data_IF_702557972228
#
_entry.id   IF_702557972228
#
_cell.length_a   1.000
_cell.length_b   1.000
_cell.length_c   1.000
_cell.angle_alpha   90.00
_cell.angle_beta   90.00
_cell.angle_gamma   90.00
#
_symmetry.space_group_name_H-M   'P 1'
#
loop_
_entity.id
_entity.type
_entity.pdbx_description
1 polymer ?
#
# COMPACT_ATOMS: atom_id res chain seq x y z
N UNK A 1 48.08 -118.46 -13.41
CA UNK A 1 48.12 -117.17 -11.76
C UNK A 1 47.19 -117.28 -11.72
N UNK A 2 46.35 -117.94 -10.45
CA UNK A 2 44.91 -117.79 -10.27
C UNK A 2 45.34 -117.30 -8.61
N UNK A 3 44.43 -116.28 -8.45
CA UNK A 3 44.03 -115.32 -7.33
C UNK A 3 43.38 -115.91 -6.88
N UNK A 4 43.56 -117.14 -5.36
CA UNK A 4 42.37 -117.62 -4.88
C UNK A 4 41.56 -116.00 -3.59
N UNK A 5 40.67 -115.92 -4.54
CA UNK A 5 39.93 -115.25 -3.59
C UNK A 5 39.15 -115.63 -2.63
N UNK A 6 39.03 -116.59 -1.57
CA UNK A 6 38.20 -117.37 -0.75
C UNK A 6 36.75 -115.82 -0.14
N UNK A 7 35.67 -115.69 -1.14
CA UNK A 7 34.90 -115.37 -0.49
C UNK A 7 34.00 -116.45 0.85
N UNK A 8 34.66 -115.76 2.09
CA UNK A 8 34.07 -116.73 3.18
C UNK A 8 33.10 -115.98 4.23
N UNK A 9 31.95 -116.53 3.76
CA UNK A 9 30.17 -115.85 4.37
C UNK A 9 30.29 -116.14 5.68
N UNK A 10 31.38 -116.18 6.54
CA UNK A 10 31.25 -116.34 8.03
C UNK A 10 31.13 -115.32 8.73
N UNK A 11 29.95 -115.08 9.81
CA UNK A 11 29.72 -113.97 10.54
C UNK A 11 31.06 -113.96 11.19
N UNK A 12 31.90 -112.81 11.24
CA UNK A 12 32.89 -112.15 12.00
C UNK A 12 31.79 -112.32 13.31
N UNK A 13 31.93 -112.53 14.38
CA UNK A 13 31.86 -112.36 16.09
C UNK A 13 33.07 -112.45 17.05
N UNK A 14 33.17 -111.15 17.63
CA UNK A 14 34.33 -111.09 18.43
C UNK A 14 33.33 -110.71 19.62
N UNK A 15 33.59 -111.72 20.83
CA UNK A 15 33.20 -111.91 22.02
C UNK A 15 33.91 -112.11 22.87
N UNK A 16 34.39 -110.69 23.89
CA UNK A 16 35.50 -110.73 25.00
C UNK A 16 34.74 -109.60 25.80
N UNK A 17 34.65 -109.59 27.17
CA UNK A 17 34.47 -108.62 28.27
C UNK A 17 35.07 -107.35 27.85
N UNK A 18 35.80 -107.41 26.56
CA UNK A 18 36.09 -105.18 26.58
C UNK A 18 36.67 -106.26 24.78
N UNK A 19 36.03 -106.15 23.80
CA UNK A 19 36.30 -106.56 22.38
C UNK A 19 37.06 -105.41 21.51
N UNK A 20 38.07 -105.70 21.04
CA UNK A 20 38.90 -104.57 20.14
C UNK A 20 39.17 -105.06 18.61
N UNK A 21 38.63 -104.47 17.86
CA UNK A 21 39.16 -104.72 16.42
C UNK A 21 40.28 -103.96 16.50
N UNK A 22 41.60 -103.95 15.79
CA UNK A 22 42.16 -103.23 15.59
C UNK A 22 42.47 -103.39 14.45
N UNK A 23 43.06 -102.15 13.38
CA UNK A 23 43.25 -102.09 12.15
C UNK A 23 44.37 -101.14 11.86
N UNK A 24 45.62 -101.73 11.69
CA UNK A 24 46.71 -101.00 12.01
C UNK A 24 47.69 -100.82 10.81
N UNK A 25 46.82 -100.65 9.48
CA UNK A 25 47.44 -100.51 8.22
C UNK A 25 47.04 -98.83 7.69
N UNK A 26 47.85 -98.76 6.47
CA UNK A 26 47.59 -97.63 6.23
C UNK A 26 46.80 -97.31 4.97
N UNK A 27 45.64 -97.01 5.01
CA UNK A 27 44.44 -97.33 4.10
C UNK A 27 43.10 -98.60 4.83
N UNK A 28 43.45 -99.09 6.10
CA UNK A 28 42.45 -100.04 6.78
C UNK A 28 40.83 -99.16 6.68
N UNK A 29 40.27 -100.44 5.91
CA UNK A 29 38.91 -100.13 5.80
C UNK A 29 38.31 -100.78 6.03
N UNK A 30 37.00 -100.44 6.57
CA UNK A 30 35.71 -101.10 7.14
C UNK A 30 34.72 -100.97 6.00
N UNK A 31 34.18 -102.01 4.89
CA UNK A 31 33.41 -101.41 3.93
C UNK A 31 32.03 -102.11 4.58
N UNK A 32 30.66 -102.03 4.28
CA UNK A 32 29.70 -102.37 4.56
C UNK A 32 28.52 -102.39 3.00
N UNK A 33 28.45 -103.70 2.18
CA UNK A 33 28.20 -103.23 1.27
C UNK A 33 26.37 -104.11 1.64
N UNK A 34 25.73 -103.36 0.99
CA UNK A 34 24.00 -103.49 0.93
C UNK A 34 23.55 -103.59 2.29
N UNK A 35 23.18 -102.86 2.58
CA UNK A 35 22.36 -102.66 4.02
C UNK A 35 22.66 -101.32 5.07
N UNK A 36 22.16 -101.14 5.97
CA UNK A 36 21.98 -100.49 7.36
C UNK A 36 22.99 -100.85 7.93
N UNK A 37 23.58 -99.97 8.31
CA UNK A 37 24.82 -100.33 9.32
C UNK A 37 24.54 -99.91 10.97
N UNK A 38 23.85 -100.71 11.81
CA UNK A 38 23.50 -100.41 13.42
C UNK A 38 24.66 -100.51 14.07
N UNK A 39 24.96 -99.61 14.42
CA UNK A 39 25.69 -99.72 15.69
C UNK A 39 25.06 -99.32 17.12
N UNK A 40 24.79 -100.29 17.79
CA UNK A 40 24.45 -100.33 19.03
C UNK A 40 25.37 -100.30 20.34
N UNK A 41 25.74 -99.50 20.82
CA UNK A 41 26.74 -99.42 22.15
C UNK A 41 26.09 -98.94 23.34
N UNK A 42 26.18 -99.44 24.52
CA UNK A 42 25.55 -98.83 25.85
C UNK A 42 26.09 -97.63 26.10
N UNK A 43 27.19 -96.95 25.88
CA UNK A 43 27.58 -95.70 25.99
C UNK A 43 26.57 -94.71 24.84
N UNK A 44 26.10 -95.08 24.47
CA UNK A 44 25.88 -94.57 23.06
C UNK A 44 26.20 -93.55 22.28
N UNK A 45 28.13 -93.68 22.42
CA UNK A 45 29.15 -92.28 21.94
C UNK A 45 29.55 -93.22 20.67
N UNK A 46 29.60 -92.68 19.34
CA UNK A 46 30.37 -93.04 18.56
C UNK A 46 31.99 -91.85 18.70
N UNK A 47 33.16 -92.50 18.61
CA UNK A 47 34.19 -91.30 18.56
C UNK A 47 35.01 -91.48 17.29
N UNK A 48 34.87 -90.08 16.85
CA UNK A 48 35.84 -90.49 15.21
C UNK A 48 36.91 -89.34 15.56
N UNK A 49 38.01 -89.51 15.58
CA UNK A 49 39.40 -88.29 16.09
C UNK A 49 40.40 -88.61 14.91
N UNK A 50 40.98 -86.86 14.74
CA UNK A 50 42.19 -87.07 13.76
C UNK A 50 41.70 -87.07 12.33
N UNK A 51 39.96 -86.86 12.01
CA UNK A 51 40.20 -86.95 10.33
C UNK A 51 38.72 -86.07 10.24
N UNK A 52 38.47 -85.92 9.12
CA UNK A 52 36.85 -85.71 8.79
C UNK A 52 35.39 -86.60 8.71
N UNK A 53 34.57 -86.06 9.22
CA UNK A 53 33.32 -87.56 8.72
C UNK A 53 32.58 -86.81 7.56
N UNK A 54 32.95 -87.78 6.57
CA UNK A 54 32.22 -87.04 5.25
C UNK A 54 30.87 -88.08 4.87
N UNK A 55 30.29 -87.44 4.45
CA UNK A 55 29.05 -87.71 3.91
C UNK A 55 28.26 -88.12 2.62
N UNK A 56 29.29 -87.26 1.98
CA UNK A 56 29.38 -86.99 0.34
C UNK A 56 28.10 -86.12 -0.28
N UNK A 57 26.70 -87.23 -1.43
CA UNK A 57 25.73 -86.47 -1.58
C UNK A 57 24.08 -86.68 -0.24
N UNK A 58 24.75 -87.51 0.59
CA UNK A 58 24.03 -87.72 1.68
C UNK A 58 23.23 -86.71 2.61
N UNK A 59 22.55 -87.69 3.62
CA UNK A 59 21.94 -86.56 4.53
C UNK A 59 22.50 -86.70 5.78
N UNK A 60 22.76 -85.83 6.90
CA UNK A 60 22.77 -86.12 8.44
C UNK A 60 20.66 -85.78 8.49
N UNK A 61 20.28 -87.19 9.65
CA UNK A 61 18.90 -86.92 9.89
C UNK A 61 19.58 -87.08 11.33
N UNK A 62 18.65 -86.28 12.28
CA UNK A 62 18.96 -86.46 13.60
C UNK A 62 17.65 -86.03 14.26
N UNK A 63 17.14 -86.29 15.45
CA UNK A 63 16.00 -85.58 16.49
C UNK A 63 16.52 -84.88 17.21
N UNK A 64 17.74 -84.57 17.53
CA UNK A 64 18.32 -83.95 18.79
C UNK A 64 19.54 -82.48 18.06
N UNK A 65 20.88 -82.64 19.10
CA UNK A 65 21.36 -81.18 18.36
C UNK A 65 22.65 -81.62 17.72
N UNK A 66 23.05 -80.55 17.04
CA UNK A 66 24.29 -81.43 16.24
C UNK A 66 25.98 -81.01 17.37
N UNK A 67 25.49 -80.29 18.46
CA UNK A 67 26.89 -80.12 19.17
C UNK A 67 26.15 -80.09 20.70
N UNK A 68 26.59 -80.80 21.74
CA UNK A 68 26.34 -80.43 22.93
C UNK A 68 25.92 -79.36 23.62
N UNK A 69 25.32 -78.99 24.51
CA UNK A 69 25.13 -77.90 25.03
C UNK A 69 26.28 -76.64 25.54
N UNK A 70 26.51 -75.88 25.74
CA UNK A 70 28.10 -75.32 25.95
C UNK A 70 29.45 -75.18 24.90
N UNK A 71 29.15 -76.48 23.86
CA UNK A 71 30.40 -76.81 22.90
C UNK A 71 29.97 -76.05 22.01
N UNK A 72 30.91 -75.27 20.81
CA UNK A 72 30.84 -74.65 19.72
C UNK A 72 30.57 -75.50 18.53
N UNK A 73 30.05 -75.59 17.39
CA UNK A 73 29.77 -75.88 16.02
C UNK A 73 30.70 -74.53 15.60
N UNK A 74 32.11 -74.74 15.71
CA UNK A 74 33.11 -73.25 15.20
C UNK A 74 32.98 -72.96 14.01
N UNK A 75 32.45 -73.74 13.20
CA UNK A 75 32.15 -73.14 11.73
C UNK A 75 31.47 -73.96 10.95
N UNK A 76 30.31 -73.25 10.31
CA UNK A 76 29.27 -74.12 9.13
C UNK A 76 29.49 -73.32 7.81
N UNK A 77 29.43 -74.11 6.41
CA UNK A 77 30.01 -73.59 5.67
C UNK A 77 28.01 -74.10 4.85
N UNK A 78 27.31 -73.38 4.36
CA UNK A 78 26.31 -74.03 3.78
C UNK A 78 25.79 -72.54 2.27
N UNK A 79 25.77 -73.69 1.66
CA UNK A 79 25.22 -73.04 0.00
C UNK A 79 23.69 -71.94 0.24
N UNK A 80 22.93 -73.17 0.63
CA UNK A 80 21.88 -72.47 1.14
C UNK A 80 21.61 -73.06 2.65
N UNK A 81 20.84 -72.06 4.10
CA UNK A 81 20.43 -72.58 4.76
C UNK A 81 18.84 -72.10 5.05
N UNK A 82 17.85 -73.58 5.15
CA UNK A 82 16.62 -72.96 5.55
C UNK A 82 16.17 -73.33 6.90
N UNK A 83 15.91 -72.28 7.32
CA UNK A 83 15.56 -72.21 8.61
C UNK A 83 14.24 -71.74 8.93
N UNK A 84 12.99 -73.37 9.30
CA UNK A 84 11.21 -72.91 9.76
C UNK A 84 11.06 -71.81 11.06
N UNK A 85 12.08 -71.75 11.66
CA UNK A 85 12.20 -71.46 13.44
C UNK A 85 13.21 -70.56 13.39
N UNK A 86 13.10 -69.45 13.54
CA UNK A 86 13.82 -68.01 13.83
C UNK A 86 15.19 -68.47 14.69
N UNK A 87 16.38 -68.72 14.34
CA UNK A 87 17.26 -68.97 15.29
C UNK A 87 17.29 -68.10 16.27
N UNK A 88 18.32 -68.14 17.41
CA UNK A 88 18.12 -67.25 18.25
C UNK A 88 19.97 -66.91 18.63
N UNK A 89 19.76 -65.60 18.84
CA UNK A 89 21.84 -64.79 18.82
C UNK A 89 21.54 -64.67 20.30
N UNK A 90 22.22 -65.36 21.46
CA UNK A 90 22.64 -65.09 22.79
C UNK A 90 21.55 -65.03 23.51
N UNK A 91 20.47 -65.83 22.90
CA UNK A 91 19.22 -66.34 23.98
C UNK A 91 18.35 -65.52 23.22
N UNK A 92 18.41 -64.29 22.15
CA UNK A 92 17.84 -63.23 21.41
C UNK A 92 17.44 -63.68 20.46
N UNK A 93 15.78 -63.89 20.12
CA UNK A 93 15.37 -64.09 18.64
C UNK A 93 16.11 -63.09 17.38
N UNK A 94 16.27 -63.72 16.77
CA UNK A 94 17.33 -62.80 15.20
C UNK A 94 15.98 -61.85 14.70
N UNK A 95 14.74 -62.37 15.00
CA UNK A 95 13.73 -61.01 14.17
C UNK A 95 13.85 -59.69 15.36
N UNK A 96 14.14 -59.70 17.00
CA UNK A 96 14.27 -58.89 17.57
C UNK A 96 15.67 -57.77 17.81
N UNK A 97 16.70 -58.55 17.00
CA UNK A 97 18.37 -57.91 16.70
C UNK A 97 18.20 -57.21 15.65
N UNK A 98 17.35 -56.98 14.22
CA UNK A 98 17.43 -56.83 13.39
C UNK A 98 16.05 -55.98 12.90
N UNK A 99 15.95 -55.24 12.51
CA UNK A 99 14.78 -54.55 12.20
C UNK A 99 14.36 -55.21 10.34
N UNK A 100 13.69 -55.56 10.41
CA UNK A 100 13.11 -56.38 8.56
C UNK A 100 13.33 -55.49 8.41
N UNK A 101 13.34 -56.09 6.26
CA UNK A 101 13.38 -54.80 5.83
C UNK A 101 12.07 -54.66 5.23
N UNK A 102 10.82 -55.51 5.30
CA UNK A 102 9.19 -55.29 5.06
C UNK A 102 8.53 -54.93 6.65
N UNK A 103 8.15 -53.59 6.54
CA UNK A 103 7.57 -53.11 7.73
C UNK A 103 8.36 -52.91 9.14
N UNK A 104 9.70 -52.10 8.87
CA UNK A 104 10.41 -52.14 9.91
C UNK A 104 10.10 -51.39 11.14
N UNK A 105 9.81 -51.70 12.15
CA UNK A 105 9.32 -50.90 13.01
C UNK A 105 10.77 -50.47 14.29
N UNK A 106 11.66 -48.93 13.64
CA UNK A 106 12.77 -48.91 14.77
C UNK A 106 12.21 -47.81 15.74
N UNK A 107 12.34 -48.46 17.06
CA UNK A 107 12.01 -48.12 18.26
C UNK A 107 13.49 -47.29 19.00
N UNK A 108 13.40 -46.46 19.50
CA UNK A 108 14.27 -45.81 20.27
C UNK A 108 15.22 -44.66 19.25
N UNK A 109 16.27 -44.24 19.91
CA UNK A 109 17.02 -43.06 19.19
C UNK A 109 17.61 -43.67 17.88
N UNK A 110 17.21 -43.66 16.28
CA UNK A 110 18.07 -43.89 15.58
C UNK A 110 19.06 -42.99 14.87
N UNK A 111 20.39 -43.28 14.76
CA UNK A 111 21.20 -42.31 14.14
C UNK A 111 21.19 -42.54 12.28
N UNK A 112 20.75 -41.42 11.82
CA UNK A 112 20.80 -41.86 10.38
C UNK A 112 21.52 -41.65 9.24
N UNK A 113 22.17 -42.38 8.60
CA UNK A 113 23.81 -41.60 7.72
C UNK A 113 23.30 -40.36 7.02
N UNK A 114 23.87 -39.53 7.01
CA UNK A 114 23.61 -37.92 5.93
C UNK A 114 23.62 -38.44 4.18
N UNK A 115 23.26 -40.19 4.03
CA UNK A 115 22.69 -40.67 2.25
C UNK A 115 21.08 -41.18 2.67
N UNK A 116 20.81 -40.86 3.89
CA UNK A 116 19.35 -41.60 3.88
C UNK A 116 18.30 -41.19 3.01
N UNK A 117 17.10 -41.66 2.90
CA UNK A 117 16.23 -41.67 1.47
C UNK A 117 14.94 -41.93 1.81
N UNK A 118 13.80 -41.15 2.81
CA UNK A 118 12.49 -42.04 2.55
C UNK A 118 11.97 -41.64 1.30
N UNK A 119 11.71 -42.70 0.61
CA UNK A 119 11.32 -42.65 -1.09
C UNK A 119 11.78 -41.39 -1.89
N UNK A 120 11.15 -40.77 -1.93
CA UNK A 120 11.65 -39.28 -2.50
C UNK A 120 12.49 -38.68 -1.87
N UNK A 121 11.70 -38.63 -0.17
CA UNK A 121 12.71 -37.37 0.22
C UNK A 121 13.67 -37.64 0.88
N UNK A 122 14.61 -36.57 0.61
CA UNK A 122 16.24 -36.46 0.51
C UNK A 122 16.58 -36.75 1.92
N UNK A 123 18.26 -36.98 2.43
CA UNK A 123 18.63 -36.41 3.46
C UNK A 123 18.75 -35.55 3.80
N UNK A 124 19.15 -34.23 2.76
CA UNK A 124 18.36 -32.96 3.12
C UNK A 124 17.19 -32.36 3.73
N UNK A 125 16.35 -32.90 3.30
CA UNK A 125 14.65 -32.30 3.48
C UNK A 125 14.56 -33.26 4.89
N UNK A 126 14.76 -34.33 4.91
CA UNK A 126 15.01 -34.66 6.25
C UNK A 126 15.61 -34.00 7.15
N UNK A 127 16.91 -33.40 6.82
CA UNK A 127 17.49 -32.08 7.95
C UNK A 127 16.93 -31.11 7.78
N UNK A 128 15.96 -30.84 7.67
CA UNK A 128 15.18 -29.30 8.08
C UNK A 128 14.37 -29.77 9.10
N UNK A 129 14.02 -31.17 9.68
CA UNK A 129 13.64 -31.05 10.69
C UNK A 129 14.31 -31.72 11.92
N UNK A 130 15.55 -31.31 11.72
CA UNK A 130 16.35 -30.86 12.63
C UNK A 130 16.19 -29.94 13.51
N UNK A 131 16.42 -30.60 14.95
CA UNK A 131 15.45 -29.44 15.92
C UNK A 131 14.00 -29.25 16.64
N UNK A 132 13.47 -30.22 15.59
CA UNK A 132 11.71 -29.65 15.64
C UNK A 132 11.31 -30.14 16.78
N UNK A 133 11.13 -30.10 18.04
CA UNK A 133 10.75 -30.41 19.28
C UNK A 133 9.08 -31.11 19.61
N UNK A 134 8.27 -30.66 18.70
CA UNK A 134 7.07 -30.92 18.23
C UNK A 134 5.92 -31.38 17.68
N UNK A 135 5.06 -31.66 17.37
CA UNK A 135 4.69 -32.52 16.21
C UNK A 135 4.51 -31.15 15.42
N UNK A 136 5.06 -31.27 14.53
CA UNK A 136 5.27 -30.48 13.08
C UNK A 136 4.19 -30.04 12.53
N UNK A 137 2.49 -30.86 12.29
CA UNK A 137 1.33 -30.34 11.74
C UNK A 137 0.91 -28.88 12.94
N UNK A 138 0.92 -28.98 13.89
CA UNK A 138 0.81 -27.93 14.96
C UNK A 138 1.46 -26.14 14.16
N UNK A 139 2.79 -26.70 13.69
CA UNK A 139 3.54 -25.82 13.38
C UNK A 139 3.42 -25.19 11.58
N UNK A 140 3.03 -26.12 11.39
CA UNK A 140 2.71 -26.04 9.66
C UNK A 140 1.26 -25.44 10.20
N UNK A 141 0.41 -25.59 10.67
CA UNK A 141 -0.93 -25.15 10.74
C UNK A 141 -1.11 -23.17 11.09
N UNK A 142 0.21 -23.08 11.70
CA UNK A 142 0.63 -21.66 12.82
C UNK A 142 1.12 -20.66 11.29
N UNK A 143 1.20 -21.08 10.38
CA UNK A 143 2.20 -20.27 9.06
C UNK A 143 0.32 -19.84 8.43
N UNK A 144 0.57 -18.89 8.07
CA UNK A 144 -0.50 -17.68 7.39
C UNK A 144 -0.83 -18.63 5.99
N UNK A 145 -1.85 -18.51 5.44
CA UNK A 145 -1.92 -19.35 3.90
C UNK A 145 -1.30 -18.20 3.11
N UNK A 146 -1.47 -18.53 1.99
CA UNK A 146 -0.70 -17.89 1.21
C UNK A 146 -2.37 -17.01 0.10
N UNK A 147 -3.19 -17.53 -0.09
CA UNK A 147 -4.29 -17.16 -0.15
C UNK A 147 -5.00 -16.18 1.04
N UNK A 148 -5.45 -15.36 0.97
CA UNK A 148 -6.52 -14.47 1.92
C UNK A 148 -5.48 -14.64 3.66
N UNK A 149 -4.29 -14.32 3.82
CA UNK A 149 -4.30 -14.57 4.94
C UNK A 149 -4.76 -13.86 6.15
N UNK A 150 -5.32 -14.50 7.26
CA UNK A 150 -5.62 -13.93 8.56
C UNK A 150 -4.60 -13.60 9.32
N UNK A 151 -3.96 -12.21 9.47
CA UNK A 151 -3.06 -12.05 10.34
C UNK A 151 -3.26 -11.38 11.55
N UNK A 152 -3.10 -11.97 12.69
CA UNK A 152 -3.71 -11.27 14.37
C UNK A 152 -2.65 -10.72 14.92
N UNK A 153 -2.95 -9.61 16.03
CA UNK A 153 -1.54 -8.71 16.31
C UNK A 153 -1.29 -7.86 15.74
N UNK A 154 -0.18 -7.05 16.13
CA UNK A 154 0.77 -6.12 15.10
C UNK A 154 1.61 -6.76 14.18
N UNK A 155 0.73 -6.51 12.86
CA UNK A 155 1.78 -6.48 11.61
C UNK A 155 2.97 -5.86 11.46
N UNK A 156 4.11 -5.99 11.73
CA UNK A 156 5.09 -4.86 10.91
C UNK A 156 5.30 -5.34 9.50
N UNK A 157 5.06 -4.03 8.76
CA UNK A 157 5.18 -4.24 7.02
C UNK A 157 6.68 -3.32 6.77
N UNK A 158 7.58 -4.21 5.99
CA UNK A 158 8.65 -3.30 5.36
C UNK A 158 8.16 -2.34 4.78
N UNK A 159 8.85 -1.12 4.79
CA UNK A 159 8.99 0.09 3.83
C UNK A 159 8.85 -0.38 2.35
N UNK A 160 9.05 -1.82 1.62
CA UNK A 160 8.96 -1.85 0.60
C UNK A 160 7.28 -2.54 0.03
N UNK A 161 6.79 -2.83 1.55
CA UNK A 161 5.54 -3.85 0.75
C UNK A 161 4.56 -2.42 0.04
N UNK A 162 3.96 -3.54 -1.07
CA UNK A 162 2.89 -2.99 -1.53
C UNK A 162 1.67 -3.33 -1.58
N UNK A 163 0.66 -2.88 -1.02
CA UNK A 163 -0.72 -3.20 -0.89
C UNK A 163 -1.45 -2.95 -1.80
N UNK A 164 -2.37 -3.83 -2.55
CA UNK A 164 -2.82 -2.75 -3.96
C UNK A 164 -4.20 -3.32 -3.59
N UNK A 165 -5.16 -2.18 -4.19
CA UNK A 165 -6.08 -2.00 -3.47
C UNK A 165 -6.36 -1.57 -2.27
N UNK A 166 -5.71 -0.20 -1.74
CA UNK A 166 -5.19 0.46 -0.57
C UNK A 166 -7.22 0.67 0.07
N UNK A 167 -8.00 0.24 -0.03
CA UNK A 167 -9.46 0.71 1.23
C UNK A 167 -8.59 0.12 2.35
N UNK A 168 -7.69 0.93 2.91
CA UNK A 168 -7.48 0.74 4.99
C UNK A 168 -8.40 1.46 5.30
N UNK A 169 -9.77 1.04 5.50
CA UNK A 169 -10.72 1.19 6.16
C UNK A 169 -10.45 1.62 7.83
N UNK A 170 -10.15 3.19 7.44
CA UNK A 170 -9.67 3.77 8.74
C UNK A 170 -8.23 4.53 9.35
N UNK A 171 -7.14 4.51 8.45
CA UNK A 171 -6.14 5.21 8.80
C UNK A 171 -5.44 6.55 7.53
N UNK A 172 -6.12 6.66 6.34
CA UNK A 172 -6.00 8.09 5.50
C UNK A 172 -7.12 8.14 5.24
N UNK A 173 -8.06 7.51 5.05
CA UNK A 173 -9.60 8.35 4.55
C UNK A 173 -10.44 9.07 5.58
N UNK A 174 -9.73 8.97 6.88
CA UNK A 174 -10.46 9.21 8.18
C UNK A 174 -10.17 10.67 8.49
N UNK A 175 -8.82 11.19 8.47
CA UNK A 175 -8.54 12.43 9.12
C UNK A 175 -9.29 13.27 8.08
N UNK A 176 -8.87 13.63 6.80
CA UNK A 176 -9.34 14.37 6.13
C UNK A 176 -10.81 14.42 6.01
N UNK A 177 -11.28 13.67 5.47
CA UNK A 177 -13.29 13.54 5.67
C UNK A 177 -13.64 13.57 7.28
N UNK A 178 -13.23 13.43 8.58
CA UNK A 178 -13.98 14.05 9.51
C UNK A 178 -13.18 15.37 10.10
N UNK A 179 -11.98 15.73 9.00
CA UNK A 179 -11.84 17.27 9.39
C UNK A 179 -12.51 18.31 8.32
N UNK A 180 -13.16 17.75 7.32
CA UNK A 180 -14.42 18.25 6.47
C UNK A 180 -15.37 18.39 7.16
N UNK A 181 -16.12 17.33 7.92
CA UNK A 181 -17.34 17.05 8.50
C UNK A 181 -17.45 17.78 9.66
N UNK A 182 -16.46 18.45 10.47
CA UNK A 182 -16.19 18.92 11.58
C UNK A 182 -15.77 20.35 11.51
N UNK A 183 -15.65 20.50 10.08
CA UNK A 183 -15.35 21.55 9.74
C UNK A 183 -16.72 22.87 9.85
N UNK A 184 -16.12 24.08 10.52
CA UNK A 184 -17.16 25.31 9.97
C UNK A 184 -17.69 25.44 9.00
N UNK A 185 -19.11 25.43 8.35
CA UNK A 185 -19.46 25.87 6.84
C UNK A 185 -18.36 27.34 6.57
N UNK A 186 -18.08 27.23 5.52
CA UNK A 186 -17.31 28.75 5.32
C UNK A 186 -18.10 29.73 5.14
N UNK A 187 -19.71 29.35 4.86
CA UNK A 187 -20.47 30.84 4.95
C UNK A 187 -21.28 31.40 6.14
N UNK A 188 -20.20 30.85 7.54
CA UNK A 188 -20.44 30.96 9.00
C UNK A 188 -19.22 32.33 9.55
N UNK A 189 -18.10 31.63 8.57
CA UNK A 189 -17.05 32.49 8.77
C UNK A 189 -16.68 33.49 7.94
N UNK A 190 -16.62 33.11 6.50
CA UNK A 190 -16.66 34.45 5.91
C UNK A 190 -17.45 34.94 4.65
N UNK A 191 -18.16 36.02 4.60
CA UNK A 191 -19.12 36.25 3.50
C UNK A 191 -18.48 35.49 2.21
N UNK A 192 -19.31 34.45 1.69
CA UNK A 192 -19.55 33.66 0.30
C UNK A 192 -20.48 34.51 -0.47
N UNK A 193 -19.41 35.56 -1.50
CA UNK A 193 -19.54 36.11 -2.75
C UNK A 193 -20.31 35.23 -3.02
N UNK A 194 -21.68 35.01 -3.45
CA UNK A 194 -22.43 34.68 -4.23
C UNK A 194 -22.31 35.45 -5.23
N UNK A 195 -21.79 35.23 -6.44
CA UNK A 195 -21.69 35.90 -7.53
C UNK A 195 -22.88 35.84 -8.59
N UNK A 196 -23.92 36.31 -8.20
CA UNK A 196 -25.08 36.64 -8.12
C UNK A 196 -24.98 37.94 -9.03
N UNK A 197 -25.27 37.95 -10.69
CA UNK A 197 -24.98 38.35 -11.58
C UNK A 197 -25.38 39.86 -11.22
N UNK A 198 -26.30 40.29 -10.50
CA UNK A 198 -27.47 41.32 -10.45
C UNK A 198 -27.43 42.09 -9.34
N UNK A 199 -26.64 42.07 -8.28
CA UNK A 199 -26.40 43.38 -7.15
C UNK A 199 -25.24 43.53 -6.47
N UNK A 200 -24.81 44.76 -6.36
CA UNK A 200 -23.38 45.06 -6.16
C UNK A 200 -23.17 45.40 -4.70
N UNK A 201 -22.83 43.80 -3.90
CA UNK A 201 -22.48 44.05 -2.51
C UNK A 201 -20.94 44.41 -2.82
N UNK A 202 -20.74 45.49 -3.10
CA UNK A 202 -19.24 45.94 -3.25
C UNK A 202 -19.16 47.00 -1.68
N UNK A 203 -18.09 47.30 -1.24
CA UNK A 203 -17.49 47.89 -0.35
C UNK A 203 -17.63 49.42 -1.12
N UNK A 204 -18.49 50.12 -0.91
CA UNK A 204 -18.80 51.55 -1.49
C UNK A 204 -19.06 52.70 -0.28
N UNK A 205 -18.97 54.16 -0.17
CA UNK A 205 -19.01 55.09 1.19
C UNK A 205 -20.36 55.11 1.21
N UNK A 206 -21.24 55.44 2.40
CA UNK A 206 -22.46 55.49 2.56
C UNK A 206 -23.05 56.15 1.53
N UNK A 207 -22.39 57.81 1.53
CA UNK A 207 -22.68 58.50 0.73
C UNK A 207 -23.09 58.04 -0.96
N UNK A 208 -22.45 57.19 -1.36
CA UNK A 208 -22.25 56.02 -2.71
C UNK A 208 -23.42 55.98 -2.67
N UNK A 209 -23.45 54.97 -1.75
CA UNK A 209 -24.88 54.30 -1.45
C UNK A 209 -26.37 54.67 -1.68
N UNK A 210 -26.48 55.71 -0.93
CA UNK A 210 -27.38 56.69 -0.94
C UNK A 210 -27.67 57.35 -2.16
N UNK A 211 -26.80 57.80 -2.50
CA UNK A 211 -27.05 58.78 -4.33
C UNK A 211 -27.58 57.30 -5.11
N UNK A 212 -27.33 56.06 -4.90
CA UNK A 212 -27.98 55.18 -5.93
C UNK A 212 -29.09 54.74 -5.86
N UNK A 213 -29.90 54.49 -4.16
CA UNK A 213 -31.10 54.55 -3.90
C UNK A 213 -32.29 56.11 -4.21
N UNK A 214 -31.35 57.16 -4.39
CA UNK A 214 -32.40 58.17 -4.01
C UNK A 214 -32.26 59.10 -5.37
N UNK A 215 -32.08 58.38 -6.96
CA UNK A 215 -32.04 58.94 -8.02
C UNK A 215 -32.35 57.67 -8.65
N UNK A 216 -33.35 57.46 -9.71
CA UNK A 216 -33.54 56.64 -11.07
C UNK A 216 -32.75 56.69 -12.21
N UNK A 217 -31.86 55.57 -11.99
CA UNK A 217 -30.64 55.53 -13.10
C UNK A 217 -30.44 56.11 -13.89
N UNK A 218 -29.34 57.49 -14.07
CA UNK A 218 -28.61 57.72 -14.69
C UNK A 218 -27.03 57.31 -14.91
N UNK A 219 -26.63 57.05 -15.95
CA UNK A 219 -25.72 56.38 -16.44
C UNK A 219 -25.06 57.71 -16.48
N UNK A 220 -23.92 57.88 -16.40
CA UNK A 220 -22.49 58.72 -16.70
C UNK A 220 -22.56 59.28 -18.15
N UNK A 221 -23.62 60.58 -17.70
CA UNK A 221 -24.19 61.31 -19.09
C UNK A 221 -23.25 62.18 -18.89
N UNK A 222 -22.30 62.38 -20.44
CA UNK A 222 -21.28 63.69 -20.88
C UNK A 222 -22.70 64.35 -21.43
N UNK A 223 -22.65 65.49 -20.87
CA UNK A 223 -23.59 66.53 -22.09
C UNK A 223 -22.70 67.47 -22.41
N UNK A 224 -23.02 67.73 -23.79
CA UNK A 224 -22.28 69.05 -24.73
C UNK A 224 -23.53 69.78 -25.05
N UNK A 225 -23.08 71.10 -25.46
CA UNK A 225 -24.21 72.18 -26.36
C UNK A 225 -23.20 72.56 -27.39
N UNK A 226 -22.91 72.79 -28.60
CA UNK A 226 -22.92 73.12 -29.51
C UNK A 226 -23.52 74.16 -30.24
N UNK A 227 -22.63 75.27 -30.64
CA UNK A 227 -23.97 76.25 -31.46
C UNK A 227 -22.49 77.24 -31.91
N UNK A 228 -23.27 78.30 -33.38
CA UNK A 228 -22.40 79.04 -33.83
C UNK A 228 -22.97 80.90 -33.85
N UNK A 229 -22.08 81.15 -33.49
CA UNK A 229 -22.49 82.59 -32.51
C UNK A 229 -23.32 83.61 -33.72
N UNK A 230 -24.35 84.22 -33.79
CA UNK A 230 -25.13 84.76 -34.07
C UNK A 230 -25.97 83.83 -35.37
N UNK A 231 -25.75 82.43 -35.51
CA UNK A 231 -26.17 81.77 -36.27
C UNK A 231 -27.37 80.72 -35.90
N UNK A 232 -27.12 80.19 -34.75
CA UNK A 232 -27.95 79.17 -33.94
C UNK A 232 -28.69 80.20 -33.05
N UNK A 233 -29.81 80.01 -33.19
CA UNK A 233 -31.39 80.31 -32.07
C UNK A 233 -30.57 79.90 -30.59
N UNK A 234 -30.95 81.41 -29.88
CA UNK A 234 -30.66 81.56 -28.70
C UNK A 234 -29.04 81.43 -28.36
N UNK A 235 -28.26 81.35 -29.18
CA UNK A 235 -26.89 81.08 -29.11
C UNK A 235 -26.50 82.95 -28.50
N UNK A 236 -25.26 83.25 -28.50
CA UNK A 236 -24.44 84.63 -28.14
C UNK A 236 -24.26 85.24 -29.68
N UNK A 237 -24.20 86.49 -29.28
CA UNK A 237 -23.99 86.74 -30.84
C UNK A 237 -22.69 87.74 -30.77
N UNK A 238 -22.03 87.62 -31.57
CA UNK A 238 -20.56 88.72 -31.87
C UNK A 238 -20.53 90.10 -30.95
N UNK A 239 -19.32 90.01 -29.98
CA UNK A 239 -19.62 91.13 -28.91
C UNK A 239 -19.95 90.09 -27.77
N UNK A 240 -20.79 89.38 -27.62
CA UNK A 240 -21.16 89.14 -26.70
C UNK A 240 -19.87 88.35 -25.26
N UNK A 241 -20.23 88.53 -23.96
CA UNK A 241 -19.12 87.99 -22.92
C UNK A 241 -19.19 87.10 -22.03
N UNK A 242 -20.60 86.90 -22.40
CA UNK A 242 -21.41 85.66 -21.56
C UNK A 242 -22.51 85.06 -21.43
N UNK A 243 -22.17 83.50 -21.33
CA UNK A 243 -23.54 82.83 -22.15
C UNK A 243 -24.19 82.34 -20.37
N UNK A 244 -25.29 81.72 -20.46
CA UNK A 244 -25.96 81.42 -19.25
C UNK A 244 -26.71 80.14 -19.33
N UNK A 245 -26.69 79.30 -19.19
CA UNK A 245 -27.41 77.84 -18.81
C UNK A 245 -27.60 76.93 -17.81
N UNK A 246 -28.44 76.96 -17.59
CA UNK A 246 -29.09 76.20 -15.93
C UNK A 246 -28.39 74.83 -15.82
N UNK A 247 -28.13 73.94 -16.76
CA UNK A 247 -27.28 72.89 -16.54
C UNK A 247 -25.74 73.12 -16.41
N UNK A 248 -25.21 74.38 -15.94
CA UNK A 248 -23.80 74.32 -16.14
C UNK A 248 -23.72 74.50 -14.11
N UNK A 249 -24.82 74.68 -13.71
CA UNK A 249 -24.66 75.10 -12.27
C UNK A 249 -24.47 73.75 -11.31
N UNK A 250 -23.37 73.75 -10.79
CA UNK A 250 -22.60 72.96 -9.81
C UNK A 250 -22.10 71.75 -10.90
N UNK A 251 -20.93 71.86 -12.04
CA UNK A 251 -20.52 71.04 -12.94
C UNK A 251 -19.53 71.58 -13.26
N UNK A 252 -18.23 70.66 -13.90
CA UNK A 252 -17.66 71.41 -14.10
C UNK A 252 -17.62 71.67 -15.75
N UNK A 253 -16.71 72.49 -16.71
CA UNK A 253 -17.39 72.66 -17.88
C UNK A 253 -15.39 72.86 -19.01
N UNK A 254 -15.58 72.48 -19.88
CA UNK A 254 -14.56 72.10 -20.95
C UNK A 254 -15.13 73.29 -22.00
N UNK A 255 -14.38 74.31 -22.24
CA UNK A 255 -14.17 75.17 -23.13
C UNK A 255 -13.67 74.53 -24.44
N UNK A 256 -14.79 74.63 -25.93
CA UNK A 256 -13.65 74.48 -26.86
C UNK A 256 -14.32 75.52 -27.82
N UNK A 257 -13.78 76.67 -28.32
CA UNK A 257 -13.92 78.13 -29.00
C UNK A 257 -12.86 77.77 -30.49
N UNK A 258 -13.60 77.94 -31.44
CA UNK A 258 -12.56 77.23 -32.59
C UNK A 258 -11.58 75.93 -33.16
N UNK A 259 -12.04 74.80 -32.02
CA UNK A 259 -11.42 73.67 -32.01
C UNK A 259 -10.29 74.05 -30.88
N UNK A 260 -9.92 75.14 -30.09
CA UNK A 260 -8.85 75.41 -28.81
C UNK A 260 -9.72 75.35 -27.57
N UNK A 261 -8.49 74.60 -26.28
CA UNK A 261 -9.31 74.89 -25.11
C UNK A 261 -9.24 75.88 -24.80
N UNK A 262 -10.49 76.58 -24.59
CA UNK A 262 -9.80 77.65 -23.36
C UNK A 262 -9.79 77.34 -21.35
N UNK A 263 -9.20 77.70 -21.36
CA UNK A 263 -8.09 77.38 -19.80
C UNK A 263 -9.26 78.45 -19.20
N UNK A 264 -9.83 77.36 -17.83
CA UNK A 264 -10.58 77.87 -16.49
C UNK A 264 -9.88 79.29 -16.59
N UNK A 265 -10.35 80.64 -15.77
CA UNK A 265 -9.75 81.50 -14.91
C UNK A 265 -9.85 81.30 -13.67
N UNK A 266 -9.60 80.91 -12.89
CA UNK A 266 -9.82 80.76 -11.23
C UNK A 266 -9.58 82.05 -10.43
N UNK A 267 -9.06 83.09 -10.70
CA UNK A 267 -8.90 83.92 -10.06
C UNK A 267 -10.13 85.29 -9.90
N UNK A 268 -10.56 85.45 -9.14
CA UNK A 268 -11.30 86.47 -8.86
C UNK A 268 -11.56 87.76 -9.28
N UNK A 269 -10.61 88.19 -10.17
CA UNK A 269 -10.11 89.80 -11.02
C UNK A 269 -10.89 89.44 -11.84
N UNK A 270 -11.70 90.62 -12.23
CA UNK A 270 -12.00 90.99 -13.82
C UNK A 270 -11.05 91.74 -14.50
N UNK A 271 -10.26 90.94 -15.81
CA UNK A 271 -9.94 91.54 -16.86
C UNK A 271 -8.26 90.74 -16.25
N UNK A 272 -7.61 90.02 -17.14
CA UNK A 272 -6.82 90.81 -18.50
C UNK A 272 -6.55 89.07 -19.52
N UNK A 273 -6.71 88.21 -19.10
CA UNK A 273 -5.95 86.82 -19.61
C UNK A 273 -6.69 85.79 -20.25
N UNK A 274 -6.50 85.54 -21.40
CA UNK A 274 -7.55 84.93 -22.65
C UNK A 274 -8.12 83.64 -21.71
N UNK A 275 -9.35 82.91 -21.54
CA UNK A 275 -10.34 82.00 -21.34
C UNK A 275 -11.41 82.13 -20.76
N UNK A 276 -12.14 81.14 -19.66
CA UNK A 276 -13.40 81.21 -19.20
C UNK A 276 -13.78 80.96 -18.10
N UNK A 277 -14.70 81.73 -17.26
CA UNK A 277 -15.18 81.66 -15.68
C UNK A 277 -16.30 81.05 -15.97
N UNK A 278 -16.47 80.02 -15.06
CA UNK A 278 -18.45 79.62 -14.72
C UNK A 278 -18.36 80.45 -13.53
N UNK A 279 -19.60 80.69 -13.05
CA UNK A 279 -20.69 81.31 -11.86
C UNK A 279 -21.02 79.39 -11.20
N UNK A 280 -20.62 79.41 -10.40
CA UNK A 280 -21.37 77.74 -9.89
C UNK A 280 -22.66 78.00 -9.58
N UNK A 281 -22.34 79.02 -8.73
CA UNK A 281 -24.16 79.50 -8.44
C UNK A 281 -25.64 79.98 -9.50
N UNK A 282 -25.08 80.22 -10.14
CA UNK A 282 -26.01 81.15 -11.75
C UNK A 282 -25.82 80.44 -12.72
N UNK A 283 -24.39 79.46 -13.08
CA UNK A 283 -24.59 78.92 -14.13
C UNK A 283 -24.20 79.51 -15.34
N UNK A 284 -23.62 81.04 -14.96
CA UNK A 284 -22.98 81.61 -16.05
C UNK A 284 -21.82 81.39 -16.15
N UNK A 285 -21.19 81.33 -17.57
CA UNK A 285 -19.92 81.50 -17.96
C UNK A 285 -19.80 82.99 -18.54
N UNK A 286 -18.29 83.36 -18.27
CA UNK A 286 -17.43 84.37 -19.12
C UNK A 286 -16.89 84.29 -19.67
N UNK A 287 -16.65 84.93 -20.95
CA UNK A 287 -15.43 84.50 -21.73
C UNK A 287 -14.72 85.79 -22.21
N UNK A 288 -13.37 85.31 -22.46
CA UNK A 288 -12.42 86.55 -22.62
C UNK A 288 -11.26 85.67 -23.85
N UNK A 289 -11.37 86.18 -24.89
CA UNK A 289 -11.74 87.81 -25.59
C UNK A 289 -13.34 86.91 -25.48
N UNK A 290 -13.88 88.41 -25.90
CA UNK A 290 -15.49 88.18 -26.19
C UNK A 290 -15.84 87.57 -27.32
N UNK A 291 -17.27 86.80 -27.92
CA UNK A 291 -17.22 86.16 -28.84
C UNK A 291 -17.55 86.83 -30.30
N UNK A 292 -16.38 85.82 -31.20
CA UNK A 292 -16.25 86.31 -32.46
C UNK A 292 -17.56 86.45 -33.36
N UNK A 293 -17.59 86.76 -35.13
CA UNK A 293 -18.71 86.57 -35.78
C UNK A 293 -18.25 84.75 -36.48
N UNK A 294 -19.44 84.35 -36.27
CA UNK A 294 -19.70 83.32 -36.69
C UNK A 294 -18.66 81.98 -36.29
N UNK A 295 -18.11 82.08 -34.78
CA UNK A 295 -17.57 81.49 -34.21
C UNK A 295 -18.09 80.19 -33.34
N UNK A 296 -17.36 78.76 -34.11
CA UNK A 296 -17.58 78.01 -32.85
C UNK A 296 -17.64 77.38 -31.61
N UNK A 297 -18.27 77.30 -31.16
CA UNK A 297 -18.17 76.94 -29.46
C UNK A 297 -18.86 75.67 -29.23
N UNK A 298 -18.31 74.68 -28.68
CA UNK A 298 -18.43 73.44 -27.62
C UNK A 298 -18.14 73.43 -26.48
N UNK A 299 -19.07 73.08 -25.88
CA UNK A 299 -19.38 72.97 -24.17
C UNK A 299 -19.52 71.81 -23.97
N UNK A 300 -18.13 70.79 -23.08
CA UNK A 300 -18.52 69.88 -22.41
C UNK A 300 -18.70 70.38 -20.95
N UNK A 301 -20.08 69.42 -20.62
CA UNK A 301 -20.66 69.74 -19.22
C UNK A 301 -20.45 68.60 -18.36
N UNK A 302 -19.33 68.38 -17.41
CA UNK A 302 -19.31 67.27 -16.51
C UNK A 302 -19.59 67.06 -14.91
N UNK A 303 -20.06 66.23 -15.34
CA UNK A 303 -20.45 66.22 -13.42
C UNK A 303 -19.39 65.91 -12.58
N UNK A 304 -19.42 66.50 -11.45
CA UNK A 304 -18.57 66.53 -10.46
C UNK A 304 -17.95 65.32 -9.70
N UNK A 305 -18.81 64.00 -10.53
CA UNK A 305 -18.30 62.87 -9.91
C UNK A 305 -17.01 62.32 -11.02
N UNK A 306 -16.78 62.88 -12.13
CA UNK A 306 -15.42 62.66 -12.86
C UNK A 306 -14.26 63.33 -12.84
N UNK A 307 -14.24 64.29 -11.83
CA UNK A 307 -13.05 64.57 -10.70
C UNK A 307 -13.26 64.79 -9.76
N UNK A 308 -12.29 64.04 -9.01
CA UNK A 308 -11.91 63.57 -7.17
C UNK A 308 -10.76 64.93 -6.93
N UNK A 309 -11.00 65.73 -6.39
CA UNK A 309 -9.53 66.13 -5.63
C UNK A 309 -8.31 65.37 -5.22
N UNK A 310 -7.34 65.62 -5.45
CA UNK A 310 -6.22 64.79 -5.36
C UNK A 310 -6.32 65.28 -4.07
N UNK A 311 -5.83 64.39 -2.91
CA UNK A 311 -5.20 64.95 -1.31
C UNK A 311 -3.70 65.05 -1.21
N UNK A 312 -3.60 66.06 -0.49
CA UNK A 312 -1.85 65.74 -0.34
C UNK A 312 -1.81 64.46 0.75
N UNK A 313 -0.53 63.61 -0.17
CA UNK A 313 0.01 62.47 0.52
C UNK A 313 0.10 63.12 2.03
N UNK A 314 -0.02 62.02 2.94
CA UNK A 314 0.19 62.02 4.27
C UNK A 314 -0.72 63.01 5.30
N UNK A 315 -2.13 63.70 4.54
CA UNK A 315 -2.61 63.98 5.76
C UNK A 315 -4.10 63.66 4.95
N UNK A 316 -4.70 62.85 6.66
CA UNK A 316 -6.38 62.75 6.25
C UNK A 316 -7.29 63.64 5.76
N UNK A 317 -7.85 63.65 4.73
CA UNK A 317 -8.98 64.84 4.11
C UNK A 317 -9.86 64.38 5.50
N UNK A 318 -10.15 65.50 5.97
CA UNK A 318 -11.28 65.61 7.18
C UNK A 318 -12.66 65.67 6.59
N UNK A 319 -12.99 65.13 5.11
CA UNK A 319 -14.60 65.08 4.34
C UNK A 319 -14.36 63.99 3.66
N UNK A 320 -14.17 62.95 4.41
CA UNK A 320 -13.90 61.59 4.74
C UNK A 320 -14.61 60.73 5.22
N UNK A 321 -16.04 61.78 6.35
CA UNK A 321 -16.80 60.93 7.42
C UNK A 321 -17.45 60.18 6.55
N UNK A 322 -17.48 58.75 6.61
CA UNK A 322 -18.45 57.71 6.56
C UNK A 322 -18.23 56.96 5.59
N UNK A 323 -16.57 56.39 5.38
CA UNK A 323 -16.73 54.91 5.07
C UNK A 323 -17.31 54.06 5.23
N UNK A 324 -18.34 53.18 5.38
CA UNK A 324 -18.88 52.17 6.33
C UNK A 324 -18.66 50.74 5.02
N UNK A 325 -18.12 50.09 6.23
CA UNK A 325 -18.03 48.79 5.72
C UNK A 325 -19.47 47.87 5.70
N UNK A 326 -20.02 47.19 5.60
CA UNK A 326 -21.36 46.18 5.89
C UNK A 326 -22.39 47.44 6.00
N UNK A 327 -22.89 47.53 5.17
CA UNK A 327 -24.33 48.63 5.00
C UNK A 327 -25.35 47.46 4.38
N UNK A 328 -26.66 47.03 4.55
CA UNK A 328 -27.86 46.74 4.31
C UNK A 328 -28.99 47.61 3.74
N UNK A 329 -30.08 47.11 2.77
CA UNK A 329 -31.25 48.35 2.74
C UNK A 329 -31.79 47.08 3.34
N UNK A 330 -32.86 48.10 4.05
CA UNK A 330 -33.62 47.70 4.83
C UNK A 330 -34.97 46.54 4.21
N UNK A 331 -35.23 45.25 4.12
CA UNK A 331 -35.97 44.44 3.39
C UNK A 331 -37.61 44.62 3.49
N UNK A 332 -37.86 45.82 4.29
CA UNK A 332 -39.32 45.74 3.83
C UNK A 332 -39.48 46.88 3.04
N UNK A 333 -38.67 47.85 2.66
CA UNK A 333 -38.63 48.82 1.91
C UNK A 333 -37.70 49.85 1.21
N UNK A 334 -36.52 48.83 0.92
CA UNK A 334 -35.90 48.78 -0.44
C UNK A 334 -35.44 50.32 -0.63
N UNK A 335 -35.54 51.63 -0.02
CA UNK A 335 -35.17 52.75 0.01
C UNK A 335 -34.58 53.35 1.08
N UNK A 336 -33.74 52.62 2.28
CA UNK A 336 -33.16 53.14 3.34
C UNK A 336 -31.86 52.03 3.21
N UNK A 337 -30.65 52.85 3.92
CA UNK A 337 -29.86 51.75 4.25
C UNK A 337 -29.47 51.70 5.75
N UNK A 338 -29.44 50.74 6.13
CA UNK A 338 -28.99 50.95 7.68
C UNK A 338 -27.78 49.96 7.66
N UNK A 339 -26.95 50.77 8.90
CA UNK A 339 -25.61 50.11 9.11
C UNK A 339 -25.87 48.90 10.44
N UNK A 340 -25.26 47.71 9.39
CA UNK A 340 -25.23 46.44 10.08
C UNK A 340 -24.83 46.12 11.16
N UNK A 341 -23.63 46.72 11.74
CA UNK A 341 -23.34 46.70 12.75
C UNK A 341 -24.04 46.63 14.37
N UNK A 342 -25.26 46.07 13.93
CA UNK A 342 -25.53 45.31 15.32
C UNK A 342 -25.98 43.71 15.59
N UNK A 343 -25.02 43.35 15.53
CA UNK A 343 -25.04 41.52 15.84
C UNK A 343 -23.97 41.37 16.79
N UNK A 344 -24.20 41.28 17.65
CA UNK A 344 -23.69 40.58 19.05
C UNK A 344 -23.13 39.15 18.58
#
# INVERSE_FOLDING_TARGET
MITAQTTIYNNLVVQKTAPLLHLNGTGATISFYNGDVTLVQSANTLTLFGGDFSLGTNNLLLTGSVGVTGSRVTKGWFSTLEITNPPTIAGVSMAAIYAPINNANLTGTVILPATTSIGTVSSAEIGYLDNVSSAIQPQINLKAPINNPNLTGAVVLPATTTIAGNTVPGIVGDTVTARITAATPLNDIAPVWADTTNAPGGIMTYNQAQNLLGGGGGGVARDWIKFRTATTAGAPVAGDSSFTHTGFKGKFLTVFREGNIQFPNTTGVPNITDGCRLNNTTGEVIFRPVFGTNEQVIIHVDDQIYYTELSIEGQESGLLTGLRAYWNLDEVSGTLVNDSHTGG
#
